data_IF_561409775221
#
_entry.id   IF_561409775221
#
_cell.length_a   1.000
_cell.length_b   1.000
_cell.length_c   1.000
_cell.angle_alpha   90.00
_cell.angle_beta   90.00
_cell.angle_gamma   90.00
#
_symmetry.space_group_name_H-M   'P 1'
#
loop_
_entity.id
_entity.type
_entity.pdbx_description
1 polymer ?
#
# COMPACT_ATOMS: atom_id res chain seq x y z
N UNK A 1 -2.60 -46.70 -38.49
CA UNK A 1 -2.32 -45.60 -38.72
C UNK A 1 -3.63 -44.84 -39.74
N UNK A 2 -3.81 -43.57 -38.79
CA UNK A 2 -3.98 -42.58 -39.36
C UNK A 2 -4.58 -41.33 -37.76
N UNK A 3 -3.78 -40.63 -37.69
CA UNK A 3 -3.55 -39.51 -36.83
C UNK A 3 -4.50 -38.20 -37.44
N UNK A 4 -5.83 -38.23 -37.01
CA UNK A 4 -6.89 -36.94 -37.31
C UNK A 4 -5.88 -36.16 -36.77
N UNK A 5 -4.67 -35.22 -37.39
CA UNK A 5 -4.47 -34.20 -37.40
C UNK A 5 -5.40 -32.79 -37.31
N UNK A 6 -6.08 -32.26 -36.36
CA UNK A 6 -7.08 -31.35 -36.07
C UNK A 6 -6.25 -30.38 -36.32
N UNK A 7 -6.48 -30.11 -37.96
CA UNK A 7 -6.18 -28.54 -38.74
C UNK A 7 -7.47 -27.42 -37.32
N UNK A 8 -6.84 -26.96 -36.42
CA UNK A 8 -7.52 -25.80 -35.61
C UNK A 8 -7.20 -24.56 -36.57
N UNK A 9 -8.48 -23.81 -37.38
CA UNK A 9 -8.19 -22.87 -38.05
C UNK A 9 -8.89 -21.81 -37.10
N UNK A 10 -8.20 -21.33 -36.19
CA UNK A 10 -8.20 -20.08 -35.25
C UNK A 10 -8.59 -18.86 -36.04
N UNK A 11 -9.47 -18.70 -36.30
CA UNK A 11 -10.41 -17.29 -36.91
C UNK A 11 -9.90 -16.08 -35.96
N UNK A 12 -9.40 -15.09 -36.37
CA UNK A 12 -9.36 -13.88 -36.00
C UNK A 12 -10.49 -13.69 -34.66
N UNK A 13 -11.52 -13.72 -34.66
CA UNK A 13 -12.74 -13.72 -34.30
C UNK A 13 -12.56 -15.12 -32.59
N UNK A 14 -12.23 -15.77 -33.20
CA UNK A 14 -12.25 -16.85 -31.47
C UNK A 14 -10.93 -16.81 -31.01
N UNK A 15 -9.77 -16.16 -31.46
CA UNK A 15 -8.90 -14.87 -30.63
C UNK A 15 -8.95 -14.41 -29.91
N UNK A 16 -10.11 -13.28 -30.57
CA UNK A 16 -10.30 -12.15 -29.14
C UNK A 16 -11.46 -12.65 -28.44
N UNK A 17 -12.17 -14.08 -28.90
CA UNK A 17 -13.60 -14.63 -27.59
C UNK A 17 -12.42 -15.49 -26.50
N UNK A 18 -11.29 -16.07 -26.99
CA UNK A 18 -10.28 -16.13 -26.23
C UNK A 18 -9.60 -15.65 -25.40
N UNK A 19 -9.42 -14.27 -26.10
CA UNK A 19 -8.96 -12.73 -25.12
C UNK A 19 -9.65 -12.17 -24.00
N UNK A 20 -11.19 -12.02 -24.88
CA UNK A 20 -11.96 -11.32 -24.07
C UNK A 20 -11.92 -12.17 -22.62
N UNK A 21 -12.58 -13.55 -22.39
CA UNK A 21 -12.61 -14.16 -21.42
C UNK A 21 -11.31 -13.93 -20.82
N UNK A 22 -9.80 -14.60 -21.22
CA UNK A 22 -9.32 -14.08 -20.31
C UNK A 22 -8.43 -12.76 -19.41
N UNK A 23 -8.74 -11.63 -20.37
CA UNK A 23 -8.48 -9.99 -19.37
C UNK A 23 -9.84 -9.87 -18.48
N UNK A 24 -11.17 -10.66 -18.57
CA UNK A 24 -11.93 -10.49 -17.34
C UNK A 24 -11.86 -10.96 -16.03
N UNK A 25 -11.30 -12.47 -16.91
CA UNK A 25 -10.61 -13.41 -15.05
C UNK A 25 -9.61 -12.46 -14.73
N UNK A 26 -8.47 -11.91 -15.23
CA UNK A 26 -7.59 -11.85 -15.01
C UNK A 26 -7.81 -10.08 -14.03
N UNK A 27 -8.61 -8.98 -14.74
CA UNK A 27 -9.20 -7.91 -13.87
C UNK A 27 -9.92 -8.19 -12.47
N UNK A 28 -10.84 -9.28 -12.62
CA UNK A 28 -11.40 -9.94 -11.46
C UNK A 28 -10.60 -10.46 -9.81
N UNK A 29 -8.97 -10.39 -10.34
CA UNK A 29 -8.15 -10.64 -9.58
C UNK A 29 -7.66 -9.56 -8.35
N UNK A 30 -7.68 -9.44 -7.23
CA UNK A 30 -7.44 -8.32 -7.05
C UNK A 30 -6.04 -8.11 -6.81
N UNK A 31 -5.47 -7.21 -7.33
CA UNK A 31 -3.86 -6.86 -7.20
C UNK A 31 -2.89 -7.04 -6.17
N UNK A 32 -2.22 -8.02 -5.81
CA UNK A 32 -1.78 -7.33 -4.59
C UNK A 32 -0.47 -6.45 -4.82
N UNK A 33 -0.81 -5.24 -4.21
CA UNK A 33 -0.20 -4.07 -3.71
C UNK A 33 0.91 -4.84 -2.58
N UNK A 34 2.25 -4.83 -3.61
CA UNK A 34 3.50 -5.74 -2.59
C UNK A 34 4.51 -4.26 -1.87
N UNK A 35 3.06 -3.19 -1.98
CA UNK A 35 3.44 -2.12 -1.03
C UNK A 35 3.50 -1.35 0.20
N UNK A 36 2.48 -2.48 0.85
CA UNK A 36 1.89 -2.15 2.10
C UNK A 36 1.41 -3.59 2.61
N UNK A 37 2.57 -3.89 3.53
CA UNK A 37 2.21 -5.24 4.58
C UNK A 37 1.37 -4.45 5.15
N UNK A 38 -0.30 -4.98 4.99
CA UNK A 38 -0.95 -4.20 6.51
C UNK A 38 -0.81 -4.87 8.11
N UNK A 39 -0.31 -6.15 7.59
CA UNK A 39 -0.14 -7.11 9.50
C UNK A 39 1.54 -6.34 10.00
N UNK A 40 2.33 -5.84 9.02
CA UNK A 40 3.62 -5.62 9.72
C UNK A 40 4.00 -4.13 10.35
N UNK A 41 4.35 -3.95 11.89
CA UNK A 41 4.57 -2.90 12.14
C UNK A 41 5.37 -1.72 11.50
N UNK A 42 5.04 -0.79 11.68
CA UNK A 42 5.37 0.86 11.07
C UNK A 42 6.09 1.99 11.70
N UNK A 43 7.35 1.66 11.68
CA UNK A 43 8.43 2.55 12.26
C UNK A 43 8.45 3.64 11.59
N UNK A 44 8.86 4.74 12.11
CA UNK A 44 9.13 6.22 11.41
C UNK A 44 10.51 6.79 12.17
N UNK A 45 11.42 7.35 11.08
CA UNK A 45 12.18 8.16 12.46
C UNK A 45 12.45 9.28 11.26
N UNK A 46 12.31 10.17 12.77
CA UNK A 46 12.04 11.37 11.43
C UNK A 46 13.37 12.88 12.31
N UNK A 47 13.63 13.79 11.57
CA UNK A 47 14.91 14.67 12.00
C UNK A 47 14.29 16.26 11.83
N UNK A 48 14.35 16.49 12.58
CA UNK A 48 13.29 18.16 12.72
C UNK A 48 14.28 19.00 12.89
N UNK A 49 14.83 19.51 11.42
CA UNK A 49 15.77 20.53 11.29
C UNK A 49 15.62 22.02 11.77
N UNK A 50 14.80 22.45 12.12
CA UNK A 50 14.17 23.47 12.77
C UNK A 50 14.39 23.45 14.64
N UNK A 51 14.17 22.72 14.58
CA UNK A 51 14.66 22.31 15.95
C UNK A 51 15.75 21.41 16.91
N UNK A 52 16.20 20.73 15.90
CA UNK A 52 17.22 19.33 16.02
C UNK A 52 16.46 18.51 16.92
N UNK A 53 15.24 18.01 16.74
CA UNK A 53 14.74 16.94 17.47
C UNK A 53 14.77 15.83 16.42
N UNK A 54 15.25 14.78 17.27
CA UNK A 54 14.89 13.58 16.43
C UNK A 54 13.99 12.46 16.80
N UNK A 55 13.16 12.14 16.44
CA UNK A 55 11.83 11.02 16.67
C UNK A 55 12.43 9.51 15.88
N UNK A 56 12.39 8.67 16.65
CA UNK A 56 12.13 7.41 16.16
C UNK A 56 10.89 6.69 17.02
N UNK A 57 9.92 5.66 15.78
CA UNK A 57 8.86 5.54 17.20
C UNK A 57 8.47 4.37 15.72
N UNK A 58 7.62 3.63 17.15
CA UNK A 58 6.50 2.95 16.16
C UNK A 58 5.08 2.92 16.89
N UNK A 59 4.79 4.05 15.55
CA UNK A 59 3.12 3.94 15.65
C UNK A 59 2.16 3.42 15.48
N UNK A 60 2.58 2.17 14.86
CA UNK A 60 1.67 1.18 14.21
C UNK A 60 2.46 -0.15 14.53
N UNK A 61 1.45 -1.23 15.20
CA UNK A 61 1.57 -1.99 15.57
C UNK A 61 1.64 -3.43 14.80
N UNK A 62 1.27 -3.14 13.83
CA UNK A 62 0.82 -4.22 12.56
C UNK A 62 -0.65 -4.54 13.08
N UNK A 63 -1.12 -3.99 13.74
CA UNK A 63 -2.61 -4.39 14.06
C UNK A 63 -3.39 -2.91 14.12
N UNK A 64 -3.05 -2.26 15.15
CA UNK A 64 -3.79 -0.98 15.27
C UNK A 64 -2.72 0.37 15.63
N UNK A 65 -2.89 1.06 15.81
CA UNK A 65 -2.15 2.79 15.71
C UNK A 65 -2.01 2.61 17.44
N UNK A 66 -0.61 3.24 17.62
CA UNK A 66 -0.02 2.98 19.12
C UNK A 66 -0.87 4.51 19.73
N UNK A 67 -1.74 4.97 19.95
CA UNK A 67 -1.92 6.72 20.75
C UNK A 67 -0.88 6.81 21.47
N UNK A 68 -0.32 6.28 22.14
CA UNK A 68 0.76 7.11 23.09
C UNK A 68 2.15 7.67 21.69
N UNK A 69 2.52 6.53 21.12
CA UNK A 69 3.11 6.69 19.80
C UNK A 69 3.07 8.06 19.13
N UNK A 70 1.49 8.24 18.84
CA UNK A 70 0.75 9.16 17.77
C UNK A 70 0.72 10.51 18.39
N UNK A 71 0.52 10.57 20.23
CA UNK A 71 0.83 11.67 20.60
C UNK A 71 2.35 12.19 20.52
N UNK A 72 3.44 11.49 20.91
CA UNK A 72 4.43 12.07 20.40
C UNK A 72 4.74 12.45 19.06
N UNK A 73 4.30 11.65 18.32
CA UNK A 73 4.69 12.09 16.50
C UNK A 73 4.32 13.88 16.80
N UNK A 74 2.80 13.97 16.78
CA UNK A 74 1.87 15.49 17.12
C UNK A 74 2.78 16.29 17.70
N UNK A 75 3.67 15.70 18.70
CA UNK A 75 4.11 17.00 19.76
C UNK A 75 5.59 16.86 19.02
N UNK A 76 6.20 16.48 18.62
CA UNK A 76 7.06 16.48 17.33
C UNK A 76 6.70 17.26 16.48
N UNK A 77 5.80 16.91 15.34
CA UNK A 77 5.37 17.77 14.30
C UNK A 77 4.36 19.36 15.00
N UNK A 78 4.40 19.59 16.23
CA UNK A 78 4.03 21.00 16.58
C UNK A 78 4.47 21.74 15.54
N UNK A 79 3.57 23.07 15.50
CA UNK A 79 4.14 24.53 15.00
C UNK A 79 5.17 24.89 16.07
N UNK A 80 6.76 24.68 15.84
CA UNK A 80 7.74 25.12 16.86
C UNK A 80 7.79 27.01 17.33
N UNK A 81 6.87 27.27 15.67
CA UNK A 81 7.00 29.17 15.58
C UNK A 81 5.67 29.68 16.84
N UNK A 82 4.94 29.01 17.02
CA UNK A 82 3.64 29.13 18.31
C UNK A 82 3.19 28.41 18.95
N UNK A 83 4.41 27.26 19.27
CA UNK A 83 4.25 26.07 20.36
C UNK A 83 2.87 25.13 20.70
N UNK A 84 1.81 25.30 19.17
CA UNK A 84 0.69 24.60 18.72
C UNK A 84 0.92 23.23 18.75
N UNK A 85 0.05 22.07 19.60
CA UNK A 85 0.08 20.97 19.18
C UNK A 85 -1.30 20.97 17.83
N UNK A 86 -1.68 20.12 16.93
CA UNK A 86 -2.59 19.35 16.54
C UNK A 86 -2.37 18.19 16.31
N UNK A 87 -3.83 17.48 16.13
CA UNK A 87 -3.59 16.01 15.94
C UNK A 87 -3.60 15.94 14.14
N UNK A 88 -2.42 15.14 13.79
CA UNK A 88 -2.67 14.65 12.55
C UNK A 88 -3.39 13.85 12.20
N UNK A 89 -3.73 13.43 11.07
CA UNK A 89 -4.32 12.38 10.46
C UNK A 89 -3.33 11.23 10.65
N UNK A 90 -4.53 10.07 11.07
CA UNK A 90 -3.43 9.01 11.33
C UNK A 90 -3.23 8.34 9.89
N UNK A 91 -3.85 8.45 9.15
CA UNK A 91 -3.62 7.61 7.72
C UNK A 91 -2.52 8.42 6.51
N UNK A 92 -2.44 9.80 6.92
CA UNK A 92 -0.70 10.26 6.56
C UNK A 92 0.23 9.62 6.58
N UNK A 93 0.64 8.84 7.47
CA UNK A 93 1.97 8.10 7.98
C UNK A 93 2.19 7.29 7.26
#
# INVERSE_FOLDING_TARGET
MFLFMVSRNFSRRDFLKMTAGGVVLASAMPTLSWASLPDEPRVLAMNNLNTGELLETCYFDGNRYVGKELQRLNEFCRDHRRNEVHPMDKRLF
#
